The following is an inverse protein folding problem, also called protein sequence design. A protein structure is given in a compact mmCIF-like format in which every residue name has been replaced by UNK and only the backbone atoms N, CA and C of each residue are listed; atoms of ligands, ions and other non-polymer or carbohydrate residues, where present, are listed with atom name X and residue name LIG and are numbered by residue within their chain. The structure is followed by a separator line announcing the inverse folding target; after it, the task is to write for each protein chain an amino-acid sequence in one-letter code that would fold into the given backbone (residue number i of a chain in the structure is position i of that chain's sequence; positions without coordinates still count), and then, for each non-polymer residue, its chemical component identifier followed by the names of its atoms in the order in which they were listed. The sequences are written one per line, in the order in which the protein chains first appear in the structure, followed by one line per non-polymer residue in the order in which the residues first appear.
data_IF_497866308693
#
_entry.id   IF_497866308693
#
_cell.length_a   1.000
_cell.length_b   1.000
_cell.length_c   1.000
_cell.angle_alpha   90.00
_cell.angle_beta   90.00
_cell.angle_gamma   90.00
#
_symmetry.space_group_name_H-M   'P 1'
#
loop_
_entity.id
_entity.type
_entity.pdbx_description
1 polymer ?
#
# COMPACT_ATOMS: atom_id res chain seq x y z
N UNK A 1 12.47 -7.31 8.40
CA UNK A 1 13.85 -6.40 7.58
C UNK A 1 12.88 -4.76 7.27
N UNK A 2 11.74 -5.47 6.68
CA UNK A 2 10.59 -3.59 6.65
C UNK A 2 10.31 -2.75 8.21
N UNK A 3 10.29 -3.32 8.99
CA UNK A 3 10.01 -2.93 10.52
C UNK A 3 11.51 -1.84 10.71
N UNK A 4 11.76 -2.85 10.96
CA UNK A 4 13.29 -1.88 11.35
C UNK A 4 13.95 -0.84 10.32
N UNK A 5 13.30 -0.83 9.00
CA UNK A 5 13.41 0.45 7.94
C UNK A 5 12.31 1.44 8.67
N UNK A 6 10.85 1.36 9.15
CA UNK A 6 10.40 1.97 9.57
C UNK A 6 10.95 2.75 10.54
N UNK A 7 11.34 1.89 11.75
CA UNK A 7 12.38 2.19 13.01
C UNK A 7 13.56 3.07 12.84
N UNK A 8 14.04 3.19 11.90
CA UNK A 8 14.94 3.69 11.52
C UNK A 8 14.73 5.23 11.14
N UNK A 9 13.53 5.00 10.47
CA UNK A 9 12.44 6.38 9.95
C UNK A 9 12.42 6.82 11.29
N UNK A 10 12.50 6.78 13.04
CA UNK A 10 11.83 7.44 13.80
C UNK A 10 10.49 7.15 14.19
N UNK A 11 9.53 6.35 13.46
CA UNK A 11 8.16 5.56 13.60
C UNK A 11 8.18 4.22 14.31
N UNK A 12 7.26 4.10 15.65
CA UNK A 12 7.23 2.42 15.77
C UNK A 12 6.66 1.89 15.03
N UNK A 13 6.87 0.74 15.18
CA UNK A 13 6.38 -0.43 14.15
C UNK A 13 5.98 -1.64 14.96
N UNK A 14 4.91 -1.79 14.60
CA UNK A 14 3.95 -3.00 15.12
C UNK A 14 4.03 -4.06 14.19
N UNK A 15 4.10 -5.01 14.08
CA UNK A 15 3.81 -6.56 13.27
C UNK A 15 2.51 -7.02 13.53
N UNK A 16 1.29 -6.28 12.85
CA UNK A 16 0.43 -7.62 13.06
C UNK A 16 0.09 -8.31 12.42
N UNK A 17 0.00 -9.99 13.26
CA UNK A 17 -0.24 -11.11 12.56
C UNK A 17 -1.92 -11.14 11.82
N UNK A 18 -2.34 -12.14 10.69
CA UNK A 18 -3.41 -12.11 10.07
C UNK A 18 -4.10 -12.56 11.04
N UNK A 19 -4.13 -13.09 12.07
CA UNK A 19 -5.38 -13.92 13.00
C UNK A 19 -5.56 -12.47 13.95
N UNK A 20 -4.75 -11.34 14.55
CA UNK A 20 -5.05 -10.57 15.37
C UNK A 20 -5.87 -9.47 14.25
N UNK A 21 -5.75 -9.29 12.95
CA UNK A 21 -5.59 -8.55 11.70
C UNK A 21 -7.56 -9.35 11.42
N UNK A 22 -7.65 -10.08 11.82
CA UNK A 22 -9.23 -10.97 11.43
C UNK A 22 -9.93 -11.17 12.66
N UNK A 23 -9.08 -10.99 13.91
CA UNK A 23 -10.14 -11.24 15.23
C UNK A 23 -10.84 -9.47 15.80
N UNK A 24 -12.02 -10.02 15.80
CA UNK A 24 -12.69 -8.44 15.85
C UNK A 24 -12.90 -8.00 17.42
N UNK A 25 -11.83 -8.69 18.26
CA UNK A 25 -11.83 -8.13 19.55
C UNK A 25 -10.26 -7.50 19.77
N UNK A 26 -9.48 -7.70 18.62
CA UNK A 26 -8.24 -7.17 18.34
C UNK A 26 -8.06 -5.28 18.58
N UNK A 27 -7.90 -4.80 18.72
CA UNK A 27 -7.97 -3.17 19.11
C UNK A 27 -6.49 -2.37 18.84
N UNK A 28 -6.35 -1.84 18.10
CA UNK A 28 -4.67 -0.76 17.89
C UNK A 28 -5.06 0.47 17.45
N UNK A 29 -4.10 1.48 17.83
CA UNK A 29 -4.33 2.77 16.86
C UNK A 29 -3.06 2.83 16.43
N UNK A 30 -3.22 3.34 15.15
CA UNK A 30 -2.43 3.88 14.29
C UNK A 30 -2.39 5.02 13.36
N UNK A 31 -1.30 5.36 12.67
CA UNK A 31 -1.18 6.79 12.05
C UNK A 31 -1.55 5.64 10.27
N UNK A 32 -0.62 4.66 10.53
CA UNK A 32 -0.38 3.79 8.80
C UNK A 32 -0.57 2.29 9.20
N UNK A 33 -1.34 1.54 8.35
CA UNK A 33 -1.29 0.56 7.86
C UNK A 33 -0.42 0.43 6.57
N UNK A 34 0.20 -1.01 6.82
CA UNK A 34 1.08 -1.33 5.74
C UNK A 34 1.32 -2.90 5.21
N UNK A 35 0.81 -3.00 4.45
CA UNK A 35 0.23 -4.65 3.17
C UNK A 35 1.26 -4.83 2.70
N UNK A 36 2.34 -5.68 2.83
CA UNK A 36 3.62 -5.95 2.00
C UNK A 36 2.99 -6.40 0.97
N UNK A 37 4.40 -6.49 0.13
CA UNK A 37 4.50 -7.19 -1.54
C UNK A 37 3.88 -8.70 -1.12
N UNK A 38 3.25 -9.15 -1.82
CA UNK A 38 3.00 -10.46 -2.04
C UNK A 38 1.96 -11.58 -0.99
N UNK A 39 1.39 -10.22 -0.15
CA UNK A 39 -0.07 -10.47 0.73
C UNK A 39 -0.78 -11.35 -0.12
N UNK A 40 -1.10 -11.58 -1.39
CA UNK A 40 -1.79 -12.26 -2.17
C UNK A 40 -1.52 -13.67 -2.42
N UNK A 41 0.05 -14.13 -2.57
CA UNK A 41 0.33 -15.16 -2.64
C UNK A 41 -0.01 -16.35 -1.59
N UNK A 42 -0.52 -17.43 -1.69
CA UNK A 42 -0.83 -18.64 -0.69
C UNK A 42 0.36 -19.33 -0.73
N UNK A 43 1.14 -19.38 -1.53
CA UNK A 43 2.62 -20.38 -0.99
C UNK A 43 3.33 -19.45 -0.15
N UNK A 44 3.08 -17.75 0.15
CA UNK A 44 3.82 -17.17 0.92
C UNK A 44 3.25 -16.19 2.27
N UNK A 45 2.17 -16.33 2.00
CA UNK A 45 1.37 -15.77 2.96
C UNK A 45 -0.27 -16.24 3.15
N UNK A 46 -0.89 -16.00 4.35
CA UNK A 46 -2.25 -16.16 4.77
C UNK A 46 -2.96 -14.70 4.95
N UNK A 47 -2.01 -13.64 4.65
CA UNK A 47 -3.03 -12.36 4.93
C UNK A 47 -3.53 -12.03 3.77
N UNK A 48 -4.28 -12.48 2.77
CA UNK A 48 -5.21 -11.91 1.90
C UNK A 48 -6.53 -12.03 2.65
N UNK A 49 -7.11 -13.76 3.10
CA UNK A 49 -8.13 -13.90 3.44
C UNK A 49 -8.39 -12.97 4.62
N UNK A 50 -7.21 -12.28 5.51
CA UNK A 50 -7.54 -11.93 6.89
C UNK A 50 -7.69 -10.75 6.43
N UNK A 51 -7.39 -10.03 5.06
CA UNK A 51 -7.61 -8.89 5.05
C UNK A 51 -9.33 -8.70 4.31
N UNK A 52 -9.69 -9.46 3.72
CA UNK A 52 -11.35 -9.86 3.85
C UNK A 52 -11.79 -9.72 4.94
N UNK A 53 -11.60 -10.91 5.20
CA UNK A 53 -12.12 -10.28 7.02
C UNK A 53 -12.17 -9.26 7.69
N UNK A 54 -11.36 -8.43 7.59
CA UNK A 54 -10.69 -7.43 8.17
C UNK A 54 -11.54 -6.17 7.38
N UNK A 55 -12.22 -6.01 6.43
CA UNK A 55 -12.40 -5.04 5.07
C UNK A 55 -13.29 -3.69 5.75
N UNK A 56 -13.92 -4.03 6.41
CA UNK A 56 -14.96 -3.05 7.22
C UNK A 56 -14.54 -2.36 8.50
N UNK A 57 -13.41 -3.13 8.96
CA UNK A 57 -12.92 -2.07 9.80
C UNK A 57 -11.22 -1.09 9.05
N UNK A 58 -10.98 -2.34 8.17
CA UNK A 58 -10.15 -1.27 7.48
C UNK A 58 -10.50 -0.05 6.65
N UNK A 59 -12.25 -0.68 6.00
CA UNK A 59 -12.79 0.87 5.58
C UNK A 59 -12.93 1.74 7.01
N UNK A 60 -13.16 1.70 7.97
CA UNK A 60 -13.65 2.50 9.53
C UNK A 60 -11.96 3.43 9.52
N UNK A 61 -11.23 2.53 9.36
CA UNK A 61 -9.90 3.39 10.20
C UNK A 61 -9.13 3.97 8.63
N UNK A 62 -9.54 3.91 8.00
CA UNK A 62 -9.13 4.78 7.03
C UNK A 62 -10.15 6.51 6.66
N UNK A 63 -11.40 5.88 6.70
CA UNK A 63 -12.07 6.92 6.98
C UNK A 63 -12.24 7.63 8.23
N UNK A 64 -11.62 7.21 9.10
CA UNK A 64 -11.42 8.31 9.97
C UNK A 64 -10.24 8.45 10.37
N UNK A 65 -9.12 8.60 9.57
CA UNK A 65 -8.11 9.59 9.32
C UNK A 65 -6.58 8.87 9.39
N UNK A 66 -7.17 7.30 8.80
CA UNK A 66 -5.78 6.23 8.82
C UNK A 66 -5.06 6.63 7.25
N UNK A 67 -4.36 6.24 7.36
CA UNK A 67 -3.28 5.91 5.82
C UNK A 67 -3.01 4.43 5.71
N UNK A 68 -3.27 3.89 4.52
CA UNK A 68 -2.76 2.46 4.08
C UNK A 68 -2.21 2.31 2.79
N UNK A 69 -1.15 1.74 3.17
CA UNK A 69 0.09 1.69 1.76
C UNK A 69 -0.26 0.07 1.61
N UNK A 70 -0.07 -0.67 0.35
CA UNK A 70 -0.44 -1.67 -0.35
C UNK A 70 0.58 -2.05 -1.43
N UNK A 71 1.21 -2.82 -1.02
CA UNK A 71 2.02 -3.41 -2.16
C UNK A 71 1.62 -4.61 -3.73
N UNK A 72 2.29 -4.50 -4.25
CA UNK A 72 1.43 -5.83 -5.10
C UNK A 72 1.05 -6.91 -4.67
N UNK A 73 0.32 -7.65 -4.87
CA UNK A 73 -0.14 -8.89 -4.56
C UNK A 73 1.11 -10.16 -5.01
N UNK A 74 1.76 -10.10 -5.78
CA UNK A 74 2.87 -11.00 -6.20
C UNK A 74 2.48 -12.34 -6.73
N UNK A 75 1.17 -12.47 -7.14
CA UNK A 75 0.89 -13.37 -7.88
C UNK A 75 -0.04 -12.55 -8.88
N UNK A 76 -0.67 -13.89 -9.68
CA UNK A 76 -1.86 -13.56 -11.34
C UNK A 76 -2.94 -13.92 -10.47
N UNK A 77 -3.55 -12.68 -9.49
CA UNK A 77 -4.87 -12.59 -8.71
C UNK A 77 -5.80 -11.25 -9.44
N UNK A 78 -6.26 -10.99 -10.04
CA UNK A 78 -7.55 -9.72 -10.72
C UNK A 78 -8.12 -9.08 -9.59
N UNK A 79 -8.48 -9.98 -8.40
CA UNK A 79 -9.35 -9.58 -7.37
C UNK A 79 -8.69 -9.04 -6.19
N UNK A 80 -7.58 -9.40 -6.01
CA UNK A 80 -6.30 -9.07 -5.02
C UNK A 80 -6.80 -7.88 -3.87
N UNK A 81 -7.53 -7.19 -4.50
CA UNK A 81 -7.44 -5.93 -3.63
C UNK A 81 -9.09 -5.45 -3.29
N UNK A 82 -10.22 -6.40 -3.83
CA UNK A 82 -11.48 -6.36 -3.64
C UNK A 82 -11.77 -6.05 -2.04
N UNK A 83 -10.82 -5.93 -1.02
CA UNK A 83 -11.04 -5.59 0.59
C UNK A 83 -10.83 -4.30 0.44
N UNK A 84 -10.32 -3.44 -0.37
CA UNK A 84 -10.17 -1.87 -0.17
C UNK A 84 -11.38 -1.07 -0.25
N UNK A 85 -11.72 -0.38 0.68
CA UNK A 85 -13.18 0.94 0.35
C UNK A 85 -13.28 1.13 -1.21
N UNK A 86 -12.57 0.70 -2.52
CA UNK A 86 -12.86 1.29 -3.32
C UNK A 86 -12.80 0.35 -4.90
N UNK A 87 -13.06 0.22 -5.74
CA UNK A 87 -12.60 -1.00 -6.81
C UNK A 87 -10.72 -0.29 -7.33
N UNK A 88 -10.13 -1.76 -7.54
CA UNK A 88 -9.11 -1.67 -7.94
C UNK A 88 -8.78 -3.33 -8.17
N UNK A 89 -8.12 -3.47 -9.83
CA UNK A 89 -7.55 -4.46 -9.91
C UNK A 89 -6.52 -4.64 -10.55
N UNK A 90 -5.86 -5.66 -10.60
CA UNK A 90 -4.20 -6.45 -10.61
C UNK A 90 -3.92 -6.70 -12.07
N UNK A 91 -3.00 -6.52 -12.19
CA UNK A 91 -2.20 -7.37 -13.41
C UNK A 91 -0.66 -7.76 -12.69
N UNK A 92 -0.64 -9.09 -12.45
CA UNK A 92 0.63 -9.31 -11.87
C UNK A 92 1.76 -9.52 -13.17
N UNK A 93 2.56 -8.82 -13.29
CA UNK A 93 4.13 -8.55 -14.29
C UNK A 93 5.57 -8.25 -13.64
N UNK A 94 6.20 -8.78 -13.01
CA UNK A 94 7.42 -8.78 -12.17
C UNK A 94 8.49 -8.16 -13.62
N UNK A 95 8.99 -7.23 -12.88
CA UNK A 95 10.28 -6.47 -13.90
C UNK A 95 10.33 -4.92 -13.64
N UNK A 96 11.67 -4.51 -14.18
CA UNK A 96 12.05 -3.03 -14.37
C UNK A 96 10.64 -2.32 -15.37
N UNK A 97 10.98 -0.71 -15.14
CA UNK A 97 9.82 -0.13 -15.36
C UNK A 97 10.07 1.24 -15.21
N UNK A 98 10.31 1.87 -16.74
CA UNK A 98 10.55 3.54 -16.69
C UNK A 98 9.21 3.92 -16.12
N UNK A 99 9.03 5.24 -15.04
CA UNK A 99 8.18 5.45 -14.08
C UNK A 99 8.25 7.09 -14.99
N UNK A 100 7.12 7.77 -14.98
CA UNK A 100 6.79 9.07 -15.02
C UNK A 100 5.98 9.66 -14.07
N UNK A 101 5.82 10.89 -13.41
CA UNK A 101 4.69 11.27 -12.35
C UNK A 101 3.65 11.89 -13.36
N UNK A 102 2.14 11.98 -12.75
CA UNK A 102 1.23 12.20 -13.38
C UNK A 102 1.33 13.92 -12.97
N UNK A 103 1.30 13.83 -11.82
CA UNK A 103 0.94 15.21 -11.39
C UNK A 103 2.30 15.13 -10.18
N UNK A 104 2.49 16.17 -9.16
CA UNK A 104 3.34 16.78 -8.52
C UNK A 104 2.85 16.48 -7.03
N UNK A 105 2.93 15.94 -6.43
CA UNK A 105 1.85 14.73 -5.29
C UNK A 105 3.34 14.56 -3.91
N UNK A 106 3.03 14.85 -2.82
CA UNK A 106 4.03 14.05 -1.76
C UNK A 106 4.25 12.56 -1.97
N UNK A 107 2.74 11.66 -2.35
CA UNK A 107 3.04 10.32 -2.36
C UNK A 107 4.04 9.90 -3.28
N UNK A 108 4.47 10.80 -4.53
CA UNK A 108 5.68 10.66 -5.30
C UNK A 108 6.96 10.45 -4.67
N UNK A 109 7.08 10.99 -3.78
CA UNK A 109 8.58 10.74 -2.94
C UNK A 109 9.19 9.40 -2.65
N UNK A 110 7.75 8.85 -2.54
CA UNK A 110 7.94 6.93 -2.41
C UNK A 110 9.08 6.61 -3.44
N UNK A 111 9.36 7.03 -4.69
CA UNK A 111 10.19 6.66 -5.39
C UNK A 111 11.68 7.72 -5.21
N UNK A 112 12.27 8.44 -4.29
CA UNK A 112 13.39 8.76 -4.26
C UNK A 112 14.29 8.61 -3.80
N UNK A 113 15.31 8.94 -4.57
CA UNK A 113 16.61 7.88 -4.58
C UNK A 113 16.78 6.99 -5.42
N UNK A 114 15.75 6.16 -6.29
CA UNK A 114 15.55 5.46 -7.37
C UNK A 114 15.89 6.22 -8.45
N UNK A 115 16.82 5.26 -9.39
CA UNK A 115 16.39 5.16 -10.61
C UNK A 115 14.72 5.23 -11.50
N UNK A 116 14.72 6.62 -12.13
CA UNK A 116 13.34 6.36 -12.66
C UNK A 116 12.68 5.62 -13.71
N UNK A 117 13.99 5.18 -14.80
CA UNK A 117 13.94 4.78 -15.66
C UNK A 117 14.31 3.36 -15.87
N UNK A 118 14.11 2.34 -14.34
CA UNK A 118 14.78 1.04 -14.17
C UNK A 118 13.91 0.57 -12.83
N UNK A 119 12.68 1.22 -12.53
CA UNK A 119 12.20 0.69 -11.20
C UNK A 119 11.61 -0.87 -11.04
N UNK A 120 11.76 -1.66 -10.62
CA UNK A 120 10.99 -2.59 -9.99
C UNK A 120 10.01 -3.05 -9.77
N UNK A 121 8.90 -3.54 -10.73
CA UNK A 121 7.50 -3.04 -10.29
C UNK A 121 7.33 -4.88 -9.95
N UNK A 122 5.70 -5.07 -9.60
CA UNK A 122 5.63 -6.77 -9.53
C UNK A 122 4.05 -6.60 -10.48
N UNK A 123 3.78 -5.48 -10.69
CA UNK A 123 1.91 -5.79 -11.98
C UNK A 123 1.66 -4.15 -12.18
N UNK A 124 0.74 -4.11 -12.52
CA UNK A 124 0.17 -2.88 -12.72
C UNK A 124 -0.91 -2.50 -12.10
N UNK A 125 -1.87 -1.80 -12.61
CA UNK A 125 -3.46 -1.60 -11.80
C UNK A 125 -4.26 -0.99 -12.78
N UNK A 126 -4.95 -1.89 -13.91
CA UNK A 126 -5.53 -1.76 -15.22
C UNK A 126 -6.62 -0.99 -15.00
N UNK A 127 -7.30 -1.22 -14.00
CA UNK A 127 -8.44 -0.36 -12.91
C UNK A 127 -8.68 -0.64 -12.01
N UNK A 128 -9.05 1.07 -11.90
CA UNK A 128 -8.77 1.84 -10.22
C UNK A 128 -10.03 3.17 -10.45
N UNK A 129 -10.88 3.35 -8.90
CA UNK A 129 -11.53 4.13 -8.94
C UNK A 129 -10.65 5.59 -8.36
N UNK A 130 -9.33 5.07 -8.49
CA UNK A 130 -8.04 6.32 -7.35
C UNK A 130 -7.54 7.21 -8.75
N UNK A 131 -7.27 8.21 -8.02
CA UNK A 131 -6.22 9.15 -8.93
C UNK A 131 -4.73 8.18 -9.39
N UNK A 132 -4.02 8.30 -10.55
CA UNK A 132 -3.12 7.35 -10.75
C UNK A 132 -1.88 8.67 -10.71
N UNK A 133 -1.11 8.64 -9.51
CA UNK A 133 0.06 9.41 -9.37
C UNK A 133 1.31 8.96 -10.35
N UNK A 134 1.79 7.83 -10.40
CA UNK A 134 2.91 7.01 -11.37
C UNK A 134 2.47 6.11 -12.52
N UNK A 135 2.73 6.42 -13.94
CA UNK A 135 2.56 5.60 -14.57
C UNK A 135 3.90 4.94 -15.11
N UNK A 136 4.03 3.90 -15.90
CA UNK A 136 4.97 3.07 -17.08
C UNK A 136 5.15 4.26 -17.94
N UNK A 137 5.92 3.77 -19.00
CA UNK A 137 5.96 4.65 -20.09
C UNK A 137 5.04 4.26 -21.24
N UNK A 138 4.46 3.01 -21.24
CA UNK A 138 3.44 2.33 -21.78
C UNK A 138 1.91 2.33 -21.44
N UNK A 139 1.81 3.91 -20.08
CA UNK A 139 0.88 3.93 -19.24
C UNK A 139 -0.13 3.78 -18.69
N UNK A 140 0.30 2.41 -18.10
CA UNK A 140 -0.06 1.25 -17.05
C UNK A 140 0.06 2.07 -15.92
N UNK A 141 -0.77 2.18 -14.94
CA UNK A 141 -0.71 2.56 -13.46
C UNK A 141 0.04 1.93 -12.74
N UNK A 142 0.84 2.57 -12.07
CA UNK A 142 2.19 1.55 -10.81
C UNK A 142 1.91 3.01 -9.23
N UNK A 143 1.56 3.83 -9.00
CA UNK A 143 1.06 4.02 -7.98
C UNK A 143 -0.51 4.48 -8.07
N UNK A 144 -1.60 4.49 -7.14
CA UNK A 144 -2.79 5.17 -7.38
C UNK A 144 -3.02 5.45 -5.57
N UNK A 145 -3.91 6.93 -5.79
CA UNK A 145 -3.48 7.28 -4.39
C UNK A 145 -5.67 7.23 -4.09
N UNK A 146 -5.94 7.26 -2.98
CA UNK A 146 -7.56 7.47 -2.62
C UNK A 146 -7.72 8.32 -1.75
N UNK A 147 -8.63 9.55 -1.79
CA UNK A 147 -8.64 9.73 -0.38
C UNK A 147 -10.12 8.99 -0.45
N UNK A 148 -10.67 8.37 1.35
CA UNK A 148 -11.45 8.47 1.63
C UNK A 148 -11.79 8.93 3.40
N UNK A 149 -12.63 9.36 3.48
CA UNK A 149 -13.10 9.98 4.78
C UNK A 149 -11.74 11.03 4.80
N UNK A 150 -11.45 10.83 5.90
CA UNK A 150 -10.37 11.78 6.02
C UNK A 150 -9.10 10.86 6.40
N UNK A 151 -8.98 10.01 5.82
CA UNK A 151 -7.52 9.01 5.15
C UNK A 151 -7.42 8.96 3.92
N UNK A 152 -6.19 7.76 3.40
CA UNK A 152 -6.10 7.70 1.89
C UNK A 152 -5.96 6.20 2.14
N UNK A 153 -5.49 5.51 1.14
CA UNK A 153 -5.44 4.41 0.32
C UNK A 153 -4.36 4.72 -0.65
N UNK A 154 -3.44 4.53 -0.47
CA UNK A 154 -2.10 4.12 -1.19
C UNK A 154 -1.80 2.72 -1.89
N UNK A 155 -1.75 2.51 -3.06
CA UNK A 155 -1.63 1.16 -3.89
C UNK A 155 -0.33 1.73 -4.67
N UNK A 156 0.57 0.46 -4.63
CA UNK A 156 1.54 0.34 -5.41
C UNK A 156 2.23 -0.67 -6.08
N UNK A 157 3.00 -0.77 -7.15
CA UNK A 157 3.43 -1.85 -7.84
C UNK A 157 4.99 -2.14 -7.50
N UNK A 158 5.57 -1.36 -7.35
CA UNK A 158 6.97 -0.83 -7.02
C UNK A 158 7.11 -2.29 -6.02
N UNK A 159 8.59 -2.67 -6.02
CA UNK A 159 8.91 -4.08 -5.80
C UNK A 159 10.51 -3.65 -4.63
N UNK A 160 10.61 -2.26 -4.66
CA UNK A 160 11.51 -1.61 -3.70
C UNK A 160 11.21 -1.03 -2.60
N UNK A 161 11.72 -1.11 -1.19
CA UNK A 161 11.52 -0.19 -0.40
C UNK A 161 11.30 1.48 -0.61
N UNK A 162 9.95 1.82 -0.07
CA UNK A 162 9.85 3.44 -0.30
C UNK A 162 10.72 4.31 0.22
N UNK A 163 11.47 5.20 -0.54
CA UNK A 163 12.23 6.38 0.57
C UNK A 163 12.08 6.23 1.69
N UNK A 164 13.14 7.00 2.79
CA UNK A 164 12.76 7.26 4.46
C UNK A 164 12.32 8.06 4.36
N UNK A 165 12.34 9.53 3.17
CA UNK A 165 11.57 10.65 3.14
C UNK A 165 9.49 10.10 3.12
N UNK A 166 9.48 9.44 2.02
CA UNK A 166 8.22 9.48 2.29
C UNK A 166 7.53 8.56 3.61
N UNK A 167 8.54 7.40 4.03
CA UNK A 167 7.89 6.75 5.70
C UNK A 167 7.93 7.88 6.36
N UNK A 168 8.56 8.46 6.35
CA UNK A 168 9.20 9.91 7.61
C UNK A 168 7.35 10.27 7.67
N UNK A 169 7.21 10.59 6.87
CA UNK A 169 5.55 11.88 6.11
C UNK A 169 4.68 10.37 6.62
N UNK A 170 4.44 9.52 5.72
CA UNK A 170 3.52 8.57 5.99
C UNK A 170 2.75 8.01 7.07
N UNK A 171 4.09 7.49 7.92
CA UNK A 171 3.99 7.14 9.51
C UNK A 171 3.79 7.69 10.39
N UNK A 172 3.87 9.58 10.14
CA UNK A 172 3.89 10.21 10.93
C UNK A 172 2.53 11.14 10.69
N UNK A 173 2.06 11.81 12.36
CA UNK A 173 0.53 12.66 11.91
C UNK A 173 0.35 12.61 13.29
N UNK A 174 -0.61 14.09 13.25
CA UNK A 174 -0.54 14.02 15.07
C UNK A 174 -1.71 13.86 15.76
N UNK A 175 -2.47 12.46 14.53
CA UNK A 175 -3.25 11.24 15.03
C UNK A 175 -3.47 10.30 15.08
N UNK A 176 -3.16 9.39 15.75
CA UNK A 176 -3.71 7.48 15.65
C UNK A 176 -5.08 7.73 15.66
N UNK A 177 -5.35 6.80 14.41
CA UNK A 177 -6.61 6.14 14.11
C UNK A 177 -6.79 4.55 14.85
N UNK A 178 -7.91 4.44 15.52
CA UNK A 178 -8.45 3.43 15.65
C UNK A 178 -8.78 2.17 14.48
N UNK A 179 -8.44 0.94 15.03
CA UNK A 179 -8.32 0.10 13.98
C UNK A 179 -9.03 -0.83 14.88
#
# INVERSE_FOLDING_TARGET
MFSRLIEDCGAACEMINPYMLASPFWRGRFVSLIVPTGFANPAYSNLFPALRAAEGRIQRFVEGGGRLLVFGAGCAREDAYDWLPFPVTYSFAYGPRAVHYTCENECTTLFNGYDLAAIECDGTFPEHDGETLALSVSGDALLVKKTVGDGMVLVTSIHEYPSAEFLKRFTCSDKETLF
#
